data_IF_238553790790
#
_entry.id   IF_238553790790
#
_cell.length_a   1.000
_cell.length_b   1.000
_cell.length_c   1.000
_cell.angle_alpha   90.00
_cell.angle_beta   90.00
_cell.angle_gamma   90.00
#
_symmetry.space_group_name_H-M   'P 1'
#
loop_
_entity.id
_entity.type
_entity.pdbx_description
1 polymer ?
#
# COMPACT_ATOMS: atom_id res chain seq x y z
N UNK A 1 -21.38 -1.03 47.87
CA UNK A 1 -20.77 -2.04 47.03
C UNK A 1 -21.61 -1.19 45.76
N UNK A 2 -22.33 -1.36 44.75
CA UNK A 2 -22.67 -1.03 43.29
C UNK A 2 -22.44 -0.15 42.61
N UNK A 3 -21.33 0.78 43.57
CA UNK A 3 -20.76 1.90 42.75
C UNK A 3 -19.32 1.44 41.87
N UNK A 4 -18.50 0.56 42.91
CA UNK A 4 -17.33 -0.12 42.20
C UNK A 4 -17.38 -1.05 40.75
N UNK A 5 -18.66 -2.01 40.64
CA UNK A 5 -19.57 -2.67 39.59
C UNK A 5 -19.70 -1.35 38.19
N UNK A 6 -19.62 -0.09 38.29
CA UNK A 6 -20.31 0.86 37.40
C UNK A 6 -18.75 1.53 36.98
N UNK A 7 -17.55 1.44 38.08
CA UNK A 7 -16.52 1.96 37.48
C UNK A 7 -15.77 0.61 36.78
N UNK A 8 -15.34 -0.68 36.98
CA UNK A 8 -14.70 -1.34 36.58
C UNK A 8 -15.31 -1.74 34.97
N UNK A 9 -16.34 -1.49 34.78
CA UNK A 9 -17.85 -1.77 33.40
C UNK A 9 -17.26 -0.57 32.71
N UNK A 10 -17.22 0.85 32.66
CA UNK A 10 -16.64 1.63 32.12
C UNK A 10 -14.88 1.22 31.65
N UNK A 11 -14.34 1.06 32.55
CA UNK A 11 -12.34 0.89 32.49
C UNK A 11 -12.51 -0.46 31.22
N UNK A 12 -13.37 -1.29 31.63
CA UNK A 12 -13.60 -2.70 30.66
C UNK A 12 -13.59 -2.24 29.12
N UNK A 13 -14.48 -1.21 28.98
CA UNK A 13 -15.16 -0.76 28.11
C UNK A 13 -14.30 -0.40 27.21
N UNK A 14 -12.97 0.95 27.63
CA UNK A 14 -12.45 1.67 27.37
C UNK A 14 -11.17 1.05 26.88
N UNK A 15 -10.69 -0.15 27.45
CA UNK A 15 -10.05 -0.84 27.64
C UNK A 15 -9.85 -1.66 26.10
N UNK A 16 -10.90 -1.91 25.92
CA UNK A 16 -11.62 -2.87 24.66
C UNK A 16 -11.44 -1.65 23.73
N UNK A 17 -11.86 -0.65 23.63
CA UNK A 17 -11.89 0.32 22.44
C UNK A 17 -10.60 0.48 22.11
N UNK A 18 -9.71 1.01 22.88
CA UNK A 18 -8.51 1.37 22.71
C UNK A 18 -7.80 -0.44 21.93
N UNK A 19 -7.44 -1.45 22.18
CA UNK A 19 -7.43 -2.14 22.04
C UNK A 19 -7.90 -2.91 20.47
N UNK A 20 -9.29 -2.55 20.10
CA UNK A 20 -9.79 -2.64 18.65
C UNK A 20 -9.32 -1.70 17.89
N UNK A 21 -8.69 -0.38 18.34
CA UNK A 21 -7.93 0.55 17.44
C UNK A 21 -6.48 0.42 17.34
N UNK A 22 -5.80 -0.89 17.97
CA UNK A 22 -4.45 -1.30 17.81
C UNK A 22 -4.36 -2.17 16.98
N UNK A 23 -5.31 -2.43 15.92
CA UNK A 23 -5.03 -3.13 14.85
C UNK A 23 -3.81 -2.38 14.06
N UNK A 24 -2.78 -2.51 14.45
CA UNK A 24 -1.74 -2.43 13.48
C UNK A 24 -2.09 -2.67 12.09
N UNK A 25 -2.57 -2.11 10.78
CA UNK A 25 -2.81 -2.60 9.73
C UNK A 25 -2.43 -3.63 9.39
N UNK A 26 -2.85 -5.06 9.05
CA UNK A 26 -2.47 -6.00 8.87
C UNK A 26 -1.21 -6.11 7.56
N UNK A 27 -0.40 -6.35 7.41
CA UNK A 27 0.25 -6.58 6.32
C UNK A 27 -0.84 -7.41 5.33
N UNK A 28 -1.48 -6.85 3.79
CA UNK A 28 -1.98 -7.80 3.44
C UNK A 28 -1.28 -8.57 2.68
N UNK A 29 -1.48 -9.91 2.94
CA UNK A 29 -0.25 -10.88 2.73
C UNK A 29 -1.22 -11.69 1.72
N UNK A 30 -2.16 -11.18 1.14
CA UNK A 30 -3.00 -11.45 -0.28
C UNK A 30 -2.31 -10.12 -1.64
N UNK A 31 -1.47 -9.38 -1.09
CA UNK A 31 -1.66 -7.92 -2.28
C UNK A 31 -0.57 -8.52 -3.33
N UNK A 32 0.77 -9.29 -3.02
CA UNK A 32 1.28 -9.82 -4.49
C UNK A 32 0.77 -10.82 -4.68
N UNK A 33 0.03 -11.57 -4.47
CA UNK A 33 -0.62 -12.47 -5.35
C UNK A 33 -1.80 -12.10 -6.05
N UNK A 34 -2.65 -10.46 -6.04
CA UNK A 34 -3.56 -9.84 -6.49
C UNK A 34 -2.97 -9.26 -7.47
N UNK A 35 -1.57 -8.39 -7.43
CA UNK A 35 -0.51 -8.16 -7.91
C UNK A 35 -0.26 -9.26 -9.25
N UNK A 36 0.19 -10.31 -8.80
CA UNK A 36 0.83 -11.15 -9.62
C UNK A 36 -0.66 -11.71 -10.30
N UNK A 37 -1.72 -11.93 -9.82
CA UNK A 37 -3.18 -12.10 -10.74
C UNK A 37 -3.33 -10.64 -11.99
N UNK A 38 -3.57 -9.98 -11.23
CA UNK A 38 -3.75 -8.63 -12.76
C UNK A 38 -2.56 -8.20 -13.38
N UNK A 39 -1.18 -9.05 -13.24
CA UNK A 39 -0.62 -9.24 -14.42
C UNK A 39 0.71 -7.23 -14.10
N UNK A 40 0.14 -6.59 -13.93
CA UNK A 40 1.09 -5.61 -13.14
C UNK A 40 0.75 -4.52 -11.70
N UNK A 41 1.85 -4.03 -11.31
CA UNK A 41 1.79 -2.96 -10.60
C UNK A 41 1.77 -1.42 -11.12
N UNK A 42 0.79 -0.59 -10.38
CA UNK A 42 0.59 0.77 -10.73
C UNK A 42 1.32 1.64 -9.80
N UNK A 43 2.46 2.15 -10.22
CA UNK A 43 3.35 3.09 -9.90
C UNK A 43 2.75 4.40 -9.90
N UNK A 44 2.92 5.29 -8.77
CA UNK A 44 3.46 6.94 -8.59
C UNK A 44 4.11 7.72 -9.35
N UNK A 45 4.47 7.88 -10.39
CA UNK A 45 5.52 8.86 -10.93
C UNK A 45 4.57 10.47 -10.88
N UNK A 46 5.99 11.44 -11.42
CA UNK A 46 5.95 12.62 -11.00
C UNK A 46 6.56 13.22 -12.74
N UNK A 47 6.61 12.37 -13.94
CA UNK A 47 7.07 12.63 -15.10
C UNK A 47 8.44 13.54 -15.23
N UNK A 48 9.08 13.74 -14.34
CA UNK A 48 10.37 14.08 -14.39
C UNK A 48 11.40 13.40 -14.29
N UNK A 49 12.28 13.35 -15.86
CA UNK A 49 13.19 12.91 -16.07
C UNK A 49 14.60 13.83 -15.60
N UNK A 50 15.63 12.33 -15.14
CA UNK A 50 15.60 11.21 -15.81
C UNK A 50 15.41 10.08 -14.64
N UNK A 51 14.75 10.92 -13.98
CA UNK A 51 14.28 9.86 -12.51
C UNK A 51 12.68 9.14 -12.94
N UNK A 52 12.19 9.85 -13.97
CA UNK A 52 10.20 8.99 -14.20
C UNK A 52 10.05 9.92 -15.64
N UNK A 53 9.81 8.94 -16.50
CA UNK A 53 9.30 9.86 -17.45
C UNK A 53 7.63 8.75 -18.20
N UNK A 54 7.06 9.31 -19.01
CA UNK A 54 5.65 8.42 -19.16
C UNK A 54 6.26 8.73 -21.04
N UNK A 55 5.95 8.00 -22.07
CA UNK A 55 6.39 8.23 -23.67
C UNK A 55 4.47 8.27 -24.45
N UNK A 56 4.44 8.64 -25.16
CA UNK A 56 3.36 8.89 -25.76
C UNK A 56 2.39 7.53 -25.85
N UNK A 57 3.19 6.48 -26.13
CA UNK A 57 2.24 4.90 -26.04
C UNK A 57 1.93 4.44 -25.08
N UNK A 58 2.34 5.60 -23.86
CA UNK A 58 2.42 5.10 -22.35
C UNK A 58 3.14 4.55 -21.60
N UNK A 59 4.47 3.90 -21.87
CA UNK A 59 5.73 3.58 -21.49
C UNK A 59 6.35 4.22 -20.47
N UNK A 60 6.62 3.72 -19.37
CA UNK A 60 7.00 4.51 -18.21
C UNK A 60 8.57 3.68 -17.73
N UNK A 61 9.39 4.74 -17.92
CA UNK A 61 10.57 4.90 -17.76
C UNK A 61 11.28 5.53 -16.72
N UNK A 62 12.76 5.43 -16.55
CA UNK A 62 13.60 6.32 -15.98
C UNK A 62 14.24 5.41 -14.63
N UNK A 63 15.15 5.85 -13.78
CA UNK A 63 16.01 5.36 -12.71
C UNK A 63 15.19 4.82 -11.89
N UNK A 64 13.90 5.54 -11.28
CA UNK A 64 13.01 4.53 -10.99
C UNK A 64 11.86 3.43 -10.94
N UNK A 65 11.51 3.97 -12.74
CA UNK A 65 10.54 3.00 -12.77
C UNK A 65 11.37 1.46 -13.29
N UNK A 66 12.51 2.00 -13.88
CA UNK A 66 13.44 0.93 -14.06
C UNK A 66 13.94 0.00 -13.41
N UNK A 67 14.09 0.18 -12.29
CA UNK A 67 13.95 -0.10 -11.14
C UNK A 67 13.19 -0.63 -10.08
N UNK A 68 12.15 -0.62 -10.02
CA UNK A 68 11.03 -0.87 -10.07
C UNK A 68 10.65 -2.09 -10.70
N UNK A 69 10.85 -2.12 -11.99
CA UNK A 69 9.94 -2.93 -13.20
C UNK A 69 11.09 -4.43 -13.08
N UNK A 70 11.87 -4.03 -12.40
CA UNK A 70 13.47 -5.32 -12.67
C UNK A 70 12.67 -6.26 -10.94
N UNK A 71 12.50 -5.16 -10.00
CA UNK A 71 11.54 -6.22 -8.69
C UNK A 71 10.44 -6.66 -9.01
N UNK A 72 9.93 -6.37 -9.47
CA UNK A 72 7.99 -6.29 -10.05
C UNK A 72 8.84 -7.80 -10.45
N UNK A 73 9.07 -7.88 -11.34
CA UNK A 73 9.38 -9.30 -12.38
C UNK A 73 9.87 -10.13 -11.82
N UNK A 74 11.12 -10.04 -10.82
CA UNK A 74 11.16 -11.24 -10.14
C UNK A 74 10.27 -11.63 -8.61
N UNK A 75 9.47 -10.56 -8.55
CA UNK A 75 8.36 -11.13 -7.73
C UNK A 75 7.15 -11.72 -8.29
N UNK A 76 7.30 -11.64 -10.07
CA UNK A 76 5.97 -12.26 -10.93
C UNK A 76 5.00 -11.37 -11.13
N UNK A 77 5.27 -10.30 -10.94
CA UNK A 77 4.27 -9.00 -11.87
C UNK A 77 5.44 -8.59 -12.84
N UNK A 78 4.92 -8.35 -14.22
CA UNK A 78 5.46 -8.80 -15.08
C UNK A 78 5.52 -7.42 -16.15
N UNK A 79 4.60 -6.29 -15.34
CA UNK A 79 4.48 -5.10 -16.02
C UNK A 79 4.44 -3.71 -14.35
N UNK A 80 4.63 -2.56 -15.16
CA UNK A 80 4.26 -1.35 -14.39
C UNK A 80 3.55 -0.56 -14.89
N UNK A 81 2.97 0.61 -14.36
CA UNK A 81 1.75 1.01 -15.31
C UNK A 81 2.08 2.82 -14.33
N UNK A 82 1.78 3.43 -14.82
CA UNK A 82 2.01 4.68 -14.08
C UNK A 82 0.55 5.35 -13.81
N UNK A 83 0.97 6.13 -12.59
CA UNK A 83 -0.46 7.02 -12.11
C UNK A 83 0.43 8.18 -12.02
N UNK A 84 0.02 8.76 -12.43
CA UNK A 84 0.56 10.40 -12.99
C UNK A 84 0.08 11.22 -12.22
N UNK A 85 1.24 12.05 -10.76
CA UNK A 85 0.44 12.56 -9.61
C UNK A 85 1.13 14.21 -10.70
N UNK A 86 0.01 15.08 -10.53
CA UNK A 86 0.57 16.49 -10.35
C UNK A 86 -0.01 17.11 -9.36
N UNK A 87 1.16 18.17 -9.35
CA UNK A 87 1.69 19.27 -8.02
C UNK A 87 0.89 20.55 -8.81
#
# INVERSE_FOLDING_TARGET
MKKLGILAGVAGVALTAILAASTAGSADDSKLEELKAQGFARVAIANEPPYTAVAADGKVSGAAPDVAREIFKRLGVNDIVASISEY
#
